data_IF_624940002673
#
_entry.id   IF_624940002673
#
_cell.length_a   1.000
_cell.length_b   1.000
_cell.length_c   1.000
_cell.angle_alpha   90.00
_cell.angle_beta   90.00
_cell.angle_gamma   90.00
#
_symmetry.space_group_name_H-M   'P 1'
#
loop_
_entity.id
_entity.type
_entity.pdbx_description
1 polymer ?
#
# COMPACT_ATOMS: atom_id res chain seq x y z
N UNK A 1 -6.94 32.56 -0.46
CA UNK A 1 -7.71 33.60 -1.29
C UNK A 1 -7.51 35.09 -1.48
N UNK A 2 -7.13 35.65 -0.45
CA UNK A 2 -7.02 37.48 -0.36
C UNK A 2 -5.78 37.60 -1.90
N UNK A 3 -4.86 37.08 -2.00
CA UNK A 3 -3.80 37.52 -2.64
C UNK A 3 -3.83 37.41 -4.31
N UNK A 4 -4.97 37.05 -4.67
CA UNK A 4 -5.82 37.40 -5.97
C UNK A 4 -4.91 36.09 -6.83
N UNK A 5 -3.87 35.07 -6.66
CA UNK A 5 -3.26 34.42 -7.24
C UNK A 5 -4.10 33.31 -7.97
N UNK A 6 -3.99 32.93 -9.02
CA UNK A 6 -4.88 32.10 -10.05
C UNK A 6 -4.84 30.48 -8.73
N UNK A 7 -5.83 29.97 -9.41
CA UNK A 7 -5.61 28.08 -8.33
C UNK A 7 -4.55 27.79 -8.71
N UNK A 8 -4.13 27.91 -10.41
CA UNK A 8 -2.81 27.01 -10.92
C UNK A 8 -1.68 27.74 -10.02
N UNK A 9 -1.37 28.77 -9.49
CA UNK A 9 -0.30 29.14 -8.98
C UNK A 9 -0.30 28.74 -7.48
N UNK A 10 -1.73 28.65 -7.00
CA UNK A 10 -1.75 28.07 -5.45
C UNK A 10 -1.12 26.93 -5.14
N UNK A 11 -1.44 26.10 -6.19
CA UNK A 11 -1.40 24.96 -5.62
C UNK A 11 -0.12 23.73 -5.64
N UNK A 12 1.00 24.41 -6.18
CA UNK A 12 2.41 24.19 -5.98
C UNK A 12 2.99 24.09 -4.49
N UNK A 13 2.36 25.37 -3.62
CA UNK A 13 2.85 25.78 -2.45
C UNK A 13 2.07 25.13 -1.35
N UNK A 14 0.60 24.83 -1.53
CA UNK A 14 0.09 23.85 -1.09
C UNK A 14 0.64 22.34 -0.86
N UNK A 15 0.45 21.92 -2.28
CA UNK A 15 1.18 20.55 -2.23
C UNK A 15 2.80 20.38 -1.49
N UNK A 16 2.99 21.42 -1.55
CA UNK A 16 4.57 21.46 -0.65
C UNK A 16 4.22 21.72 0.87
N UNK A 17 3.20 22.24 1.22
CA UNK A 17 2.74 22.30 2.64
C UNK A 17 1.74 20.95 3.05
N UNK A 18 1.28 20.52 2.12
CA UNK A 18 0.75 19.24 2.21
C UNK A 18 1.31 17.69 2.25
N UNK A 19 2.57 17.79 1.94
CA UNK A 19 3.64 16.45 1.53
C UNK A 19 3.72 15.73 2.37
N UNK A 20 3.56 15.97 3.85
CA UNK A 20 3.22 14.45 4.83
C UNK A 20 2.17 14.11 4.78
N UNK A 21 1.07 14.68 4.64
CA UNK A 21 -0.48 14.22 4.52
C UNK A 21 -0.63 13.87 3.25
N UNK A 22 0.19 14.02 2.06
CA UNK A 22 0.03 13.35 0.97
C UNK A 22 0.83 11.71 1.23
N UNK A 23 2.32 12.11 1.77
CA UNK A 23 2.99 10.55 1.65
C UNK A 23 1.77 9.75 2.83
N UNK A 24 1.74 10.16 3.81
CA UNK A 24 0.61 9.47 4.52
C UNK A 24 -0.59 8.69 3.43
N UNK A 25 -1.55 9.34 2.58
CA UNK A 25 -2.18 9.57 1.73
C UNK A 25 -1.90 7.94 0.65
N UNK A 26 -0.63 8.64 0.61
CA UNK A 26 0.02 7.55 -0.82
C UNK A 26 1.07 5.97 0.00
N UNK A 27 1.01 6.14 1.39
CA UNK A 27 1.19 4.81 2.25
C UNK A 27 -0.30 3.96 2.51
N UNK A 28 -1.18 4.72 2.84
CA UNK A 28 -2.35 4.19 2.78
C UNK A 28 -3.07 3.84 1.92
N UNK A 29 -3.17 4.23 0.66
CA UNK A 29 -3.32 3.55 -0.67
C UNK A 29 -2.59 2.30 -1.32
N UNK A 30 -1.11 2.12 -1.11
CA UNK A 30 -0.54 1.37 -1.10
C UNK A 30 -1.03 0.05 -0.13
N UNK A 31 -0.98 0.18 0.55
CA UNK A 31 -1.88 -0.81 1.92
C UNK A 31 -2.95 -1.59 1.33
N UNK A 32 -3.95 -0.75 1.13
CA UNK A 32 -4.85 -0.76 0.29
C UNK A 32 -4.69 -1.57 -0.85
N UNK A 33 -3.85 -1.46 -1.72
CA UNK A 33 -3.80 -2.19 -3.28
C UNK A 33 -3.16 -3.23 -2.98
N UNK A 34 -2.01 -3.19 -2.37
CA UNK A 34 -1.60 -4.41 -1.61
C UNK A 34 -2.36 -6.07 -1.09
N UNK A 35 -3.66 -5.32 -0.04
CA UNK A 35 -4.65 -6.34 -0.11
C UNK A 35 -5.54 -6.43 -1.44
N UNK A 36 -5.28 -6.28 -2.21
CA UNK A 36 -6.91 -6.50 -3.57
C UNK A 36 -6.20 -7.58 -4.32
N UNK A 37 -6.52 -8.95 -3.56
CA UNK A 37 -6.42 -9.85 -4.30
C UNK A 37 -6.90 -10.65 -5.22
N UNK A 38 -8.94 -9.73 -5.26
CA UNK A 38 -9.49 -10.30 -6.01
C UNK A 38 -9.57 -10.15 -7.57
N UNK A 39 -9.07 -8.76 -7.90
CA UNK A 39 -8.88 -7.92 -9.33
C UNK A 39 -7.56 -9.09 -9.49
N UNK A 40 -6.45 -9.41 -8.70
CA UNK A 40 -5.05 -10.06 -9.58
C UNK A 40 -5.58 -11.62 -9.86
N UNK A 41 -6.34 -12.07 -9.47
CA UNK A 41 -6.71 -13.43 -9.69
C UNK A 41 -7.59 -13.53 -10.86
N UNK A 42 -8.47 -12.76 -10.69
CA UNK A 42 -9.90 -12.48 -12.19
C UNK A 42 -9.35 -12.19 -13.38
N UNK A 43 -7.81 -11.45 -13.64
CA UNK A 43 -6.81 -11.06 -14.70
C UNK A 43 -5.95 -11.95 -15.37
N UNK A 44 -6.11 -13.40 -14.65
CA UNK A 44 -5.36 -14.20 -15.04
C UNK A 44 -3.92 -14.32 -14.55
N UNK A 45 -3.57 -13.68 -13.20
CA UNK A 45 -2.13 -13.77 -12.12
C UNK A 45 -2.12 -14.97 -11.72
N UNK A 46 -1.95 -16.38 -12.69
CA UNK A 46 -1.94 -17.78 -11.85
C UNK A 46 -0.97 -18.33 -12.76
N UNK A 47 -0.04 -17.69 -13.47
CA UNK A 47 0.80 -18.87 -13.81
C UNK A 47 1.72 -18.75 -13.00
N UNK A 48 2.46 -20.00 -13.17
CA UNK A 48 3.59 -20.21 -12.13
C UNK A 48 4.77 -19.73 -12.62
N UNK A 49 5.62 -19.11 -11.69
CA UNK A 49 6.91 -18.13 -12.53
C UNK A 49 6.55 -17.07 -12.82
N UNK A 50 5.57 -16.97 -13.85
CA UNK A 50 5.30 -15.73 -14.73
C UNK A 50 4.72 -14.49 -14.50
N UNK A 51 3.06 -15.02 -14.16
CA UNK A 51 2.20 -14.11 -13.40
C UNK A 51 1.77 -14.27 -12.33
N UNK A 52 1.77 -15.14 -11.52
CA UNK A 52 1.63 -15.64 -10.06
C UNK A 52 2.11 -14.94 -8.87
N UNK A 53 1.44 -14.02 -8.12
CA UNK A 53 2.09 -13.18 -7.30
C UNK A 53 1.59 -13.75 -5.61
N UNK A 54 2.31 -13.49 -4.78
CA UNK A 54 2.24 -14.07 -3.44
C UNK A 54 0.68 -14.78 -3.17
N UNK A 55 -0.36 -13.23 -3.52
CA UNK A 55 -1.75 -13.65 -3.11
C UNK A 55 -2.27 -14.53 -3.75
N UNK A 56 -2.07 -14.74 -4.53
CA UNK A 56 -2.43 -15.44 -5.66
C UNK A 56 -2.15 -17.16 -5.40
N UNK A 57 -1.08 -17.20 -5.13
CA UNK A 57 -0.65 -18.36 -4.50
C UNK A 57 -1.40 -18.79 -3.13
N UNK A 58 -0.97 -17.87 -2.30
CA UNK A 58 -2.46 -18.27 -1.01
C UNK A 58 -3.61 -18.76 -1.02
N UNK A 59 -4.53 -18.40 -2.05
CA UNK A 59 -6.20 -18.66 -2.66
C UNK A 59 -5.77 -20.29 -3.13
N UNK A 60 -4.59 -20.08 -4.29
CA UNK A 60 -4.32 -21.45 -4.64
C UNK A 60 -4.38 -22.48 -3.95
N UNK A 61 -3.44 -22.71 -3.33
CA UNK A 61 -3.42 -23.59 -2.01
C UNK A 61 -4.26 -23.76 -1.10
N UNK A 62 -5.04 -22.76 -0.82
CA UNK A 62 -6.40 -22.96 0.11
C UNK A 62 -7.37 -23.52 -0.63
N UNK A 63 -7.55 -23.57 -2.11
CA UNK A 63 -7.97 -24.44 -2.70
C UNK A 63 -8.20 -25.61 -3.34
N UNK A 64 -6.56 -26.23 -3.10
CA UNK A 64 -5.48 -27.26 -3.32
C UNK A 64 -6.10 -27.87 -1.77
N UNK A 65 -6.26 -27.39 -0.73
CA UNK A 65 -6.14 -28.21 0.67
C UNK A 65 -5.06 -28.44 0.87
N UNK A 66 -4.09 -27.52 0.82
CA UNK A 66 -2.59 -27.20 1.10
C UNK A 66 -2.69 -26.48 2.27
N UNK A 67 -3.55 -25.87 3.55
CA UNK A 67 -3.39 -25.30 4.19
C UNK A 67 -2.11 -24.56 4.79
N UNK A 68 -1.39 -25.68 5.33
CA UNK A 68 -0.25 -25.26 6.12
C UNK A 68 0.36 -24.22 5.07
N UNK A 69 1.03 -24.37 3.65
CA UNK A 69 1.68 -23.88 3.00
C UNK A 69 0.78 -22.40 2.56
N UNK A 70 -0.34 -22.34 2.39
CA UNK A 70 -0.80 -21.32 2.55
C UNK A 70 -1.32 -20.28 3.66
N UNK A 71 -1.22 -20.76 5.06
CA UNK A 71 -0.61 -20.32 5.86
C UNK A 71 0.79 -19.53 6.05
N UNK A 72 1.05 -20.70 5.71
CA UNK A 72 2.79 -19.73 6.03
C UNK A 72 3.25 -18.63 4.65
N UNK A 73 2.61 -19.12 3.72
CA UNK A 73 2.25 -17.43 2.84
C UNK A 73 1.61 -16.48 3.37
N UNK A 74 0.68 -16.31 4.02
CA UNK A 74 -0.08 -15.80 4.73
C UNK A 74 0.40 -14.64 6.02
N UNK A 75 1.25 -15.48 6.83
CA UNK A 75 1.69 -14.78 7.60
C UNK A 75 2.98 -14.18 7.52
N UNK A 76 3.84 -14.32 6.51
CA UNK A 76 4.96 -13.59 5.58
C UNK A 76 4.49 -12.38 5.08
N UNK A 77 3.16 -12.74 4.53
CA UNK A 77 2.65 -11.48 3.59
C UNK A 77 2.03 -10.05 4.81
N UNK A 78 1.43 -10.75 5.88
CA UNK A 78 1.00 -10.01 6.50
C UNK A 78 2.01 -9.05 7.68
N UNK A 79 3.11 -10.29 8.20
CA UNK A 79 4.11 -9.72 8.95
C UNK A 79 4.72 -8.41 7.39
N UNK A 80 4.79 -8.85 6.32
CA UNK A 80 5.32 -8.02 5.24
C UNK A 80 4.71 -6.44 5.35
N UNK A 81 3.74 -6.54 5.02
CA UNK A 81 2.30 -5.06 5.08
C UNK A 81 2.37 -4.57 6.30
N UNK A 82 2.67 -5.33 7.47
CA UNK A 82 2.38 -4.36 8.89
C UNK A 82 4.04 -4.15 8.90
N UNK A 83 5.10 -4.61 8.64
CA UNK A 83 6.26 -3.94 8.84
C UNK A 83 6.08 -2.52 7.77
N UNK A 84 6.23 -2.80 6.52
CA UNK A 84 6.26 -1.44 5.94
C UNK A 84 5.02 -0.13 6.31
N UNK A 85 3.81 -0.67 6.28
CA UNK A 85 3.07 0.37 6.66
C UNK A 85 4.17 0.99 8.46
N UNK A 86 3.92 0.33 9.09
CA UNK A 86 4.59 0.78 10.40
C UNK A 86 5.73 1.71 10.37
N UNK A 87 6.75 1.45 9.10
CA UNK A 87 7.84 2.28 8.84
C UNK A 87 7.24 3.34 8.59
N UNK A 88 6.50 3.08 7.39
CA UNK A 88 5.92 4.34 6.54
C UNK A 88 5.04 5.25 7.99
N UNK A 89 4.23 4.86 8.71
CA UNK A 89 3.21 5.68 9.50
C UNK A 89 4.44 6.25 10.62
N UNK A 90 5.91 5.50 10.83
CA UNK A 90 6.67 5.89 11.77
C UNK A 90 7.18 7.25 11.18
N UNK A 91 7.61 6.81 9.90
CA UNK A 91 8.50 8.07 9.29
C UNK A 91 7.62 9.76 8.99
N UNK A 92 5.68 9.39 8.69
CA UNK A 92 4.99 10.36 8.34
C UNK A 92 4.95 11.25 9.76
N UNK A 93 4.84 10.52 11.00
CA UNK A 93 5.11 10.66 12.49
C UNK A 93 6.38 11.61 13.01
N UNK A 94 6.95 10.69 12.73
CA UNK A 94 8.90 11.68 13.10
C UNK A 94 8.56 12.83 12.20
N UNK A 95 8.43 13.34 10.73
CA UNK A 95 7.79 14.53 10.46
C UNK A 95 7.42 15.19 10.82
N UNK A 96 6.33 15.02 11.26
CA UNK A 96 4.66 15.80 11.94
C UNK A 96 5.61 16.38 13.03
N UNK A 97 6.11 15.61 13.43
CA UNK A 97 6.84 16.01 15.20
C UNK A 97 7.77 16.97 14.84
N UNK A 98 8.77 17.24 14.05
CA UNK A 98 9.85 17.89 13.52
C UNK A 98 9.13 19.44 12.97
N UNK A 99 8.26 19.06 12.36
CA UNK A 99 7.28 20.79 12.03
C UNK A 99 6.33 21.11 12.63
N UNK A 100 6.08 20.71 13.68
CA UNK A 100 5.68 21.20 15.40
C UNK A 100 6.29 21.70 16.38
#
# INVERSE_FOLDING_TARGET
RSLGLTQLRMMPTLLWDARFGLLTVILAGFGRASAEVGAVMIVGGNIDGVTRVMTTSIVLETSKGDLPLALGLGIVLLTLVTLINALAHAVSEAAKRRLG
#
